data_IF_099672543398
#
_entry.id   IF_099672543398
#
_cell.length_a   1.000
_cell.length_b   1.000
_cell.length_c   1.000
_cell.angle_alpha   90.00
_cell.angle_beta   90.00
_cell.angle_gamma   90.00
#
_symmetry.space_group_name_H-M   'P 1'
#
loop_
_entity.id
_entity.type
_entity.pdbx_description
1 polymer ?
#
# COMPACT_ATOMS: atom_id res chain seq x y z
N UNK A 1 -49.91 9.04 4.24
CA UNK A 1 -50.12 10.18 3.61
C UNK A 1 -50.61 11.17 4.67
N UNK A 2 -49.74 11.35 5.98
CA UNK A 2 -50.29 12.57 6.83
C UNK A 2 -49.01 13.54 7.30
N UNK A 3 -48.66 14.78 5.94
CA UNK A 3 -47.64 15.97 5.73
C UNK A 3 -47.48 16.49 7.34
N UNK A 4 -47.10 16.00 8.10
CA UNK A 4 -47.05 16.76 9.61
C UNK A 4 -46.18 17.88 9.36
N UNK A 5 -46.89 18.75 9.00
CA UNK A 5 -45.75 20.60 9.04
C UNK A 5 -44.94 20.89 9.91
N UNK A 6 -43.76 20.45 10.60
CA UNK A 6 -43.61 21.55 11.90
C UNK A 6 -43.17 22.48 11.33
N UNK A 7 -43.89 23.71 12.05
CA UNK A 7 -43.63 25.09 11.42
C UNK A 7 -43.32 25.74 13.27
N UNK A 8 -42.22 26.36 13.61
CA UNK A 8 -42.04 27.35 14.54
C UNK A 8 -42.41 26.83 15.81
N UNK A 9 -41.36 25.94 16.35
CA UNK A 9 -41.40 26.50 18.14
C UNK A 9 -40.01 27.13 18.59
N UNK A 10 -40.30 28.26 19.27
CA UNK A 10 -40.09 29.02 19.80
C UNK A 10 -38.46 28.58 20.28
N UNK A 11 -36.85 29.51 19.87
CA UNK A 11 -35.66 29.28 20.08
C UNK A 11 -35.17 29.02 21.39
N UNK A 12 -36.09 28.10 22.21
CA UNK A 12 -35.49 27.89 23.63
C UNK A 12 -35.78 26.66 24.29
N UNK A 13 -36.95 26.00 23.36
CA UNK A 13 -37.17 24.04 23.97
C UNK A 13 -36.52 23.48 23.33
N UNK A 14 -36.20 22.70 24.14
CA UNK A 14 -35.13 21.43 23.56
C UNK A 14 -36.18 20.51 22.70
N UNK A 15 -35.79 20.52 21.59
CA UNK A 15 -36.79 19.27 20.65
C UNK A 15 -36.50 18.54 19.70
N UNK A 16 -36.81 17.41 20.42
CA UNK A 16 -36.13 16.03 19.64
C UNK A 16 -36.94 15.63 18.18
N UNK A 17 -36.61 15.71 16.85
CA UNK A 17 -36.95 15.03 15.73
C UNK A 17 -36.89 13.84 15.87
N UNK A 18 -37.98 12.58 16.00
CA UNK A 18 -37.84 11.47 15.81
C UNK A 18 -38.03 10.32 14.83
N UNK A 19 -37.63 9.88 14.48
CA UNK A 19 -38.10 8.91 12.92
C UNK A 19 -37.66 7.43 13.43
N UNK A 20 -39.38 7.23 13.47
CA UNK A 20 -39.47 5.39 13.95
C UNK A 20 -39.75 4.30 12.90
N UNK A 21 -40.11 5.45 11.58
CA UNK A 21 -39.68 4.10 10.59
C UNK A 21 -38.91 4.81 9.38
N UNK A 22 -38.58 4.01 8.39
CA UNK A 22 -37.47 4.52 6.84
C UNK A 22 -38.30 5.09 6.39
N UNK A 23 -38.10 6.20 6.31
CA UNK A 23 -38.79 7.15 4.91
C UNK A 23 -37.33 8.21 4.34
N UNK A 24 -37.86 9.18 3.74
CA UNK A 24 -37.13 10.18 3.25
C UNK A 24 -37.58 11.50 3.65
N UNK A 25 -37.05 12.61 3.66
CA UNK A 25 -37.69 14.04 4.45
C UNK A 25 -36.90 14.84 3.96
N UNK A 26 -37.44 15.88 3.05
CA UNK A 26 -37.12 16.61 2.20
C UNK A 26 -37.34 18.56 2.71
N UNK A 27 -38.27 18.29 4.00
CA UNK A 27 -39.19 19.60 4.72
C UNK A 27 -37.62 20.23 5.48
N UNK A 28 -37.77 21.79 5.83
CA UNK A 28 -36.69 22.08 6.34
C UNK A 28 -36.49 21.88 8.21
N UNK A 29 -35.73 21.54 8.27
CA UNK A 29 -35.37 20.85 10.09
C UNK A 29 -35.44 21.86 10.92
N UNK A 30 -35.53 22.97 12.09
CA UNK A 30 -35.33 23.84 12.24
C UNK A 30 -35.75 23.89 13.53
N UNK A 31 -35.45 24.24 14.58
CA UNK A 31 -35.05 24.54 16.17
C UNK A 31 -35.23 23.09 16.24
N UNK A 32 -34.55 22.06 16.52
CA UNK A 32 -34.11 20.80 16.43
C UNK A 32 -32.65 20.95 17.30
N UNK A 33 -33.26 20.31 18.82
CA UNK A 33 -31.91 19.87 19.26
C UNK A 33 -31.06 19.09 18.78
N UNK A 34 -31.84 17.92 18.52
CA UNK A 34 -31.66 16.23 18.45
C UNK A 34 -32.59 15.66 17.49
N UNK A 35 -32.19 14.72 16.72
CA UNK A 35 -32.55 13.64 15.81
C UNK A 35 -32.38 12.46 16.24
N UNK A 36 -33.53 11.60 16.56
CA UNK A 36 -32.99 10.31 16.75
C UNK A 36 -33.67 9.36 15.50
N UNK A 37 -33.26 8.41 15.34
CA UNK A 37 -33.50 6.94 14.96
C UNK A 37 -33.65 5.76 15.89
N UNK A 38 -35.07 5.34 15.31
CA UNK A 38 -35.49 4.18 15.82
C UNK A 38 -34.01 3.13 15.81
N UNK A 39 -34.42 2.04 16.69
CA UNK A 39 -33.67 0.41 15.55
C UNK A 39 -34.13 0.24 14.63
N UNK A 40 -33.15 -0.35 13.93
CA UNK A 40 -33.07 -0.46 12.53
C UNK A 40 -33.80 -0.02 11.38
N UNK A 41 -34.01 1.61 11.41
CA UNK A 41 -34.78 2.42 10.96
C UNK A 41 -33.65 3.07 9.58
N UNK A 42 -34.09 3.17 8.41
CA UNK A 42 -33.12 3.79 7.22
C UNK A 42 -33.86 5.33 7.22
N UNK A 43 -33.27 6.41 7.70
CA UNK A 43 -33.80 7.65 7.16
C UNK A 43 -32.71 8.60 5.72
N UNK A 44 -33.70 9.03 5.29
CA UNK A 44 -32.62 10.21 4.26
C UNK A 44 -33.01 11.22 4.40
N UNK A 45 -32.33 12.34 4.94
CA UNK A 45 -32.55 13.61 4.90
C UNK A 45 -31.84 14.63 4.31
N UNK A 46 -31.02 14.21 3.05
CA UNK A 46 -30.21 14.60 2.04
C UNK A 46 -30.65 15.76 1.41
N UNK A 47 -32.40 16.30 0.97
CA UNK A 47 -33.43 16.71 0.33
C UNK A 47 -33.64 17.79 1.36
N UNK A 48 -33.32 17.63 2.71
CA UNK A 48 -33.73 18.36 3.94
C UNK A 48 -32.90 20.01 3.78
N UNK A 49 -33.44 20.79 4.64
CA UNK A 49 -32.31 22.18 5.18
C UNK A 49 -32.18 22.04 6.83
N UNK A 50 -30.89 21.71 7.22
CA UNK A 50 -30.81 22.19 8.36
C UNK A 50 -30.46 23.13 8.86
N UNK A 51 -30.74 23.82 9.78
CA UNK A 51 -30.59 24.77 10.86
C UNK A 51 -29.42 25.14 11.36
N UNK A 52 -28.18 25.94 11.88
CA UNK A 52 -27.42 25.72 12.64
C UNK A 52 -27.78 25.59 13.95
N UNK A 53 -29.14 25.08 14.65
CA UNK A 53 -29.50 25.03 15.27
C UNK A 53 -29.49 23.85 16.06
N UNK A 54 -29.24 22.77 15.15
CA UNK A 54 -29.33 21.40 14.99
C UNK A 54 -28.14 20.51 15.32
N UNK A 55 -27.99 20.53 16.92
CA UNK A 55 -27.25 19.93 17.74
C UNK A 55 -26.47 18.19 17.51
N UNK A 56 -27.37 17.25 17.57
CA UNK A 56 -26.90 16.33 17.27
C UNK A 56 -28.19 15.36 16.67
N UNK A 57 -27.32 14.14 15.69
CA UNK A 57 -28.13 12.61 15.32
C UNK A 57 -27.38 11.93 16.48
N UNK A 58 -28.83 10.74 17.03
CA UNK A 58 -28.21 9.99 17.38
C UNK A 58 -29.17 8.42 17.19
N UNK A 59 -28.79 7.13 17.17
CA UNK A 59 -29.74 6.39 16.97
C UNK A 59 -30.16 5.14 17.95
N UNK A 60 -29.88 3.89 17.96
CA UNK A 60 -30.17 3.37 18.80
C UNK A 60 -29.39 1.79 18.71
N UNK A 61 -30.14 0.76 19.68
CA UNK A 61 -29.80 -0.90 19.31
C UNK A 61 -30.23 -1.38 17.86
N UNK A 62 -29.31 -1.54 16.77
CA UNK A 62 -29.95 -2.02 15.66
C UNK A 62 -29.04 -1.77 14.71
N UNK A 63 -29.77 -2.34 13.41
CA UNK A 63 -28.79 -1.37 12.41
C UNK A 63 -29.46 -0.10 11.23
N UNK A 64 -28.68 0.92 11.50
CA UNK A 64 -29.63 1.94 11.50
C UNK A 64 -28.75 2.72 9.89
N UNK A 65 -29.42 3.10 9.50
CA UNK A 65 -28.88 3.99 7.80
C UNK A 65 -29.66 5.56 7.76
N UNK A 66 -28.29 6.48 7.80
CA UNK A 66 -28.52 7.81 7.11
C UNK A 66 -28.20 8.18 6.62
N UNK A 67 -28.71 8.69 5.68
CA UNK A 67 -28.08 9.63 4.20
C UNK A 67 -28.51 10.73 4.66
N UNK A 68 -27.60 12.01 4.42
CA UNK A 68 -27.19 13.34 4.95
C UNK A 68 -26.59 14.03 3.96
N UNK A 69 -27.19 15.04 3.77
CA UNK A 69 -26.10 16.23 2.67
C UNK A 69 -24.79 16.80 3.46
N UNK A 70 -23.47 16.82 2.60
CA UNK A 70 -22.29 16.68 3.65
C UNK A 70 -22.36 17.94 4.15
N UNK A 71 -22.73 19.45 3.66
CA UNK A 71 -22.96 20.73 4.25
C UNK A 71 -23.76 20.53 5.36
N UNK A 72 -24.49 19.15 6.02
CA UNK A 72 -24.79 19.05 7.73
C UNK A 72 -23.78 18.88 8.44
N UNK A 73 -22.32 18.16 7.96
CA UNK A 73 -21.56 17.74 9.25
C UNK A 73 -21.04 19.04 9.25
N UNK A 74 -20.95 20.09 8.99
CA UNK A 74 -20.21 21.75 8.99
C UNK A 74 -21.68 21.66 10.26
N UNK A 75 -22.46 21.73 10.73
CA UNK A 75 -23.71 22.03 11.17
C UNK A 75 -23.93 21.45 12.85
N UNK A 76 -24.17 19.91 12.30
CA UNK A 76 -24.15 19.33 13.49
C UNK A 76 -22.78 19.08 14.63
N UNK A 77 -23.21 18.61 15.68
CA UNK A 77 -21.66 18.63 16.95
C UNK A 77 -21.64 17.26 16.86
N UNK A 78 -22.43 16.23 16.53
CA UNK A 78 -22.33 14.69 17.13
C UNK A 78 -23.42 14.23 15.85
N UNK A 79 -22.82 12.89 15.50
CA UNK A 79 -23.39 11.73 14.96
C UNK A 79 -22.60 11.00 15.80
N UNK A 80 -23.81 9.80 16.21
CA UNK A 80 -23.81 8.54 17.00
C UNK A 80 -24.34 8.04 16.78
N UNK A 81 -24.63 6.48 15.98
CA UNK A 81 -26.06 5.83 15.53
C UNK A 81 -26.08 4.60 16.33
N UNK A 82 -25.17 4.44 17.54
CA UNK A 82 -25.79 3.86 18.80
C UNK A 82 -25.06 2.54 18.45
N UNK A 83 -25.53 1.55 18.52
CA UNK A 83 -24.78 0.16 18.47
C UNK A 83 -25.63 -0.64 17.30
N UNK A 84 -25.04 -1.70 16.66
CA UNK A 84 -25.12 -1.71 15.33
C UNK A 84 -23.89 -1.99 14.20
N UNK A 85 -24.62 -2.61 12.95
CA UNK A 85 -23.67 -1.67 11.86
C UNK A 85 -24.48 -0.86 11.20
N UNK A 86 -23.84 0.29 11.49
CA UNK A 86 -24.55 1.39 10.85
C UNK A 86 -24.09 2.03 10.23
N UNK A 87 -24.61 2.45 8.79
CA UNK A 87 -24.48 3.38 7.32
C UNK A 87 -24.52 4.60 7.66
N UNK A 88 -23.56 5.49 7.62
CA UNK A 88 -23.66 6.72 7.52
C UNK A 88 -23.25 7.00 5.42
N UNK A 89 -24.58 7.41 5.02
CA UNK A 89 -24.73 7.64 3.47
C UNK A 89 -23.77 9.82 3.07
N UNK A 90 -23.15 10.01 2.80
CA UNK A 90 -23.15 11.60 2.86
C UNK A 90 -23.39 11.94 1.34
N UNK A 91 -23.78 12.77 0.74
CA UNK A 91 -24.02 13.12 -0.69
C UNK A 91 -23.75 15.14 -0.96
N UNK A 92 -23.18 14.99 -1.89
CA UNK A 92 -22.91 16.86 -2.35
C UNK A 92 -21.53 16.67 -2.77
N UNK A 93 -21.00 18.14 -2.75
CA UNK A 93 -19.96 18.49 -3.78
C UNK A 93 -18.84 19.55 -2.53
N UNK A 94 -18.99 19.80 -1.18
CA UNK A 94 -18.29 20.56 -0.58
C UNK A 94 -17.12 19.74 -0.70
N UNK A 95 -15.77 20.36 0.29
CA UNK A 95 -14.96 19.73 0.84
C UNK A 95 -15.24 19.04 2.38
N UNK A 96 -15.06 18.15 2.65
CA UNK A 96 -15.20 17.71 3.83
C UNK A 96 -13.74 17.52 4.65
N UNK A 97 -13.28 17.84 5.39
CA UNK A 97 -12.24 18.01 6.59
C UNK A 97 -12.37 17.17 7.46
N UNK A 98 -11.20 16.46 8.30
CA UNK A 98 -11.07 15.87 9.19
C UNK A 98 -11.89 16.19 10.26
N UNK A 99 -12.14 17.44 10.51
CA UNK A 99 -13.13 18.05 11.77
C UNK A 99 -14.42 17.94 11.45
N UNK A 100 -14.94 17.56 10.23
CA UNK A 100 -16.27 17.37 10.11
C UNK A 100 -16.51 15.41 10.28
N UNK A 101 -15.78 14.83 10.25
CA UNK A 101 -15.87 13.98 10.38
C UNK A 101 -15.57 13.08 11.73
N UNK A 102 -14.34 13.98 12.75
CA UNK A 102 -14.40 13.83 13.84
C UNK A 102 -15.52 13.70 15.02
N UNK A 103 -16.79 14.05 14.29
CA UNK A 103 -17.84 14.07 15.47
C UNK A 103 -18.78 12.81 14.99
N UNK A 104 -17.98 11.68 14.47
CA UNK A 104 -18.89 10.53 14.13
C UNK A 104 -18.68 9.59 14.43
N UNK A 105 -19.05 8.76 15.53
CA UNK A 105 -19.06 7.85 16.44
C UNK A 105 -19.66 6.47 15.87
N UNK A 106 -19.77 5.65 16.36
CA UNK A 106 -20.57 4.34 16.26
C UNK A 106 -21.10 3.96 15.12
N UNK A 107 -20.23 3.71 13.59
CA UNK A 107 -20.42 4.15 12.16
C UNK A 107 -19.53 3.04 11.98
N UNK A 108 -19.85 2.09 11.65
CA UNK A 108 -19.20 0.95 10.72
C UNK A 108 -18.77 1.28 9.12
N UNK A 109 -19.88 1.82 8.36
CA UNK A 109 -19.77 1.80 7.37
C UNK A 109 -20.19 3.51 6.93
N UNK A 110 -18.74 3.96 6.15
CA UNK A 110 -19.06 5.19 5.46
C UNK A 110 -19.50 5.10 3.97
N UNK A 111 -20.13 5.78 3.43
CA UNK A 111 -21.19 5.70 1.85
C UNK A 111 -20.57 6.87 1.44
N UNK A 112 -19.88 6.91 0.29
CA UNK A 112 -19.62 8.37 -0.16
C UNK A 112 -20.07 8.26 -1.81
N UNK A 113 -20.66 7.47 -1.92
CA UNK A 113 -21.28 6.69 -3.40
C UNK A 113 -21.37 7.83 -4.51
N UNK A 114 -22.32 8.57 -3.62
CA UNK A 114 -23.23 9.69 -4.64
C UNK A 114 -22.27 11.28 -3.95
N UNK A 115 -21.19 11.00 -3.38
CA UNK A 115 -20.40 12.27 -3.13
C UNK A 115 -19.24 12.42 -3.96
N UNK A 116 -19.21 13.88 -4.45
CA UNK A 116 -18.42 14.38 -5.89
C UNK A 116 -17.21 15.14 -5.08
N UNK A 117 -17.18 15.37 -3.96
CA UNK A 117 -15.74 16.19 -3.28
C UNK A 117 -14.96 15.36 -3.15
N UNK A 118 -13.66 16.29 -2.47
CA UNK A 118 -12.61 15.60 -1.52
C UNK A 118 -12.71 15.24 -0.42
N UNK A 119 -12.27 14.14 0.62
CA UNK A 119 -12.26 14.11 1.47
C UNK A 119 -11.22 13.42 2.37
N UNK A 120 -11.19 14.17 3.76
CA UNK A 120 -10.43 13.84 4.35
C UNK A 120 -10.51 13.17 6.25
N UNK A 121 -10.10 11.72 5.96
CA UNK A 121 -10.80 11.25 7.43
C UNK A 121 -9.52 10.75 8.11
N UNK A 122 -8.74 12.09 7.84
CA UNK A 122 -7.39 11.87 9.46
C UNK A 122 -8.30 12.30 10.69
N UNK A 123 -9.08 12.37 11.51
CA UNK A 123 -9.70 12.18 12.70
C UNK A 123 -10.56 11.41 12.50
N UNK A 124 -10.91 10.20 11.72
CA UNK A 124 -12.19 9.25 12.06
C UNK A 124 -11.98 7.79 12.77
N UNK A 125 -12.55 7.66 13.70
CA UNK A 125 -12.44 6.38 14.22
C UNK A 125 -13.63 5.31 14.00
N UNK A 126 -13.35 4.24 14.03
CA UNK A 126 -14.95 2.64 13.93
C UNK A 126 -15.19 2.91 13.04
N UNK A 127 -14.91 3.73 11.76
CA UNK A 127 -15.37 2.64 10.30
C UNK A 127 -14.57 1.89 10.24
N UNK A 128 -15.34 0.73 9.73
CA UNK A 128 -14.62 -0.36 9.27
C UNK A 128 -14.99 -0.76 7.87
N UNK A 129 -15.85 0.02 6.76
CA UNK A 129 -15.66 0.59 5.49
C UNK A 129 -16.27 1.25 5.04
N UNK A 130 -15.51 1.57 4.02
CA UNK A 130 -15.36 2.64 2.90
C UNK A 130 -15.60 2.36 1.81
N UNK A 131 -16.97 3.33 1.51
CA UNK A 131 -17.56 2.73 0.11
C UNK A 131 -17.36 4.49 -0.55
N UNK A 132 -17.07 4.38 -1.70
CA UNK A 132 -16.36 5.53 -2.78
C UNK A 132 -17.19 5.52 -4.13
N UNK A 133 -17.51 6.36 -4.67
CA UNK A 133 -17.72 6.47 -6.35
C UNK A 133 -16.81 7.07 -6.89
N UNK A 134 -17.28 7.06 -8.37
CA UNK A 134 -16.27 7.75 -9.06
C UNK A 134 -16.00 9.00 -9.36
N UNK A 135 -16.45 9.72 -8.51
CA UNK A 135 -15.93 11.49 -8.18
C UNK A 135 -15.03 11.84 -7.03
N UNK A 136 -14.52 10.53 -6.01
CA UNK A 136 -14.11 10.94 -5.11
C UNK A 136 -12.75 10.37 -5.29
N UNK A 137 -11.65 11.35 -6.58
CA UNK A 137 -10.62 11.17 -6.88
C UNK A 137 -9.33 10.74 -5.75
N UNK A 138 -9.79 11.06 -4.47
CA UNK A 138 -8.84 11.65 -3.56
C UNK A 138 -9.34 11.53 -2.24
N UNK A 139 -8.76 10.55 -1.29
CA UNK A 139 -8.94 10.49 -0.23
C UNK A 139 -8.01 10.84 1.01
N UNK A 140 -7.72 10.94 2.08
CA UNK A 140 -6.53 10.64 3.29
C UNK A 140 -7.32 10.02 4.41
N UNK A 141 -6.77 8.92 4.80
CA UNK A 141 -6.82 7.88 5.90
C UNK A 141 -5.59 7.60 6.70
N UNK A 142 -5.83 7.72 8.43
CA UNK A 142 -4.73 7.50 9.10
C UNK A 142 -5.10 6.55 9.90
N UNK A 143 -5.89 5.31 9.80
CA UNK A 143 -6.37 4.46 10.44
C UNK A 143 -6.78 3.40 8.93
N UNK A 144 -6.42 1.99 9.30
CA UNK A 144 -6.48 0.91 8.39
C UNK A 144 -8.32 0.41 8.59
N UNK A 145 -8.78 0.58 6.96
CA UNK A 145 -10.01 0.23 6.82
C UNK A 145 -10.37 -0.69 5.03
N UNK A 146 -11.66 -1.13 5.26
CA UNK A 146 -12.02 -1.72 4.18
C UNK A 146 -12.21 -0.91 3.12
N UNK A 147 -12.16 -0.50 1.89
CA UNK A 147 -12.09 0.68 0.76
C UNK A 147 -12.71 -0.38 -0.38
N UNK A 148 -14.04 0.08 -0.81
CA UNK A 148 -14.39 -0.66 -2.11
C UNK A 148 -15.41 1.06 -2.60
N UNK A 149 -13.90 1.24 -3.88
CA UNK A 149 -14.02 2.10 -4.89
C UNK A 149 -14.68 1.84 -5.85
N UNK A 150 -16.05 1.60 -6.49
CA UNK A 150 -16.36 1.86 -7.71
C UNK A 150 -16.05 2.26 -9.11
N UNK A 151 -14.87 2.97 -9.05
CA UNK A 151 -13.84 3.07 -10.54
C UNK A 151 -14.27 4.64 -10.81
N UNK A 152 -12.66 4.92 -11.03
CA UNK A 152 -12.37 6.50 -11.67
C UNK A 152 -10.68 6.09 -11.36
N UNK A 153 -10.73 7.60 -11.46
CA UNK A 153 -8.80 7.46 -11.53
C UNK A 153 -8.47 8.41 -10.11
N UNK A 154 -8.44 7.27 -9.17
CA UNK A 154 -8.48 7.12 -7.41
C UNK A 154 -7.25 7.19 -6.80
N UNK A 155 -6.77 8.25 -5.83
CA UNK A 155 -5.32 8.25 -4.89
C UNK A 155 -5.93 8.27 -3.65
N UNK A 156 -5.10 6.71 -2.77
CA UNK A 156 -5.61 6.67 -1.82
C UNK A 156 -3.86 7.47 -1.14
N UNK A 157 -4.26 8.38 -0.10
CA UNK A 157 -3.42 9.42 0.70
C UNK A 157 -3.36 8.44 2.32
N UNK A 158 -2.19 8.06 2.43
CA UNK A 158 -1.75 7.43 3.69
C UNK A 158 -0.92 8.49 4.96
N UNK A 159 -1.64 8.56 6.04
CA UNK A 159 -0.69 9.85 6.68
C UNK A 159 -0.35 9.53 7.93
N UNK A 160 -0.05 8.17 8.11
CA UNK A 160 0.55 7.39 9.27
C UNK A 160 0.71 5.96 8.99
N UNK A 161 1.51 4.94 10.28
CA UNK A 161 1.97 4.10 9.54
C UNK A 161 0.18 3.40 9.45
N UNK A 162 0.49 2.32 8.86
CA UNK A 162 -0.66 1.43 8.43
C UNK A 162 -0.54 -0.23 8.00
N UNK A 163 -0.86 -0.89 8.79
CA UNK A 163 -1.39 -2.48 7.82
C UNK A 163 -2.55 -2.91 6.95
N UNK A 164 -2.60 -2.32 5.82
CA UNK A 164 -3.55 -2.92 4.75
C UNK A 164 -3.86 -4.10 4.42
N UNK A 165 -2.27 -5.10 4.96
CA UNK A 165 -2.67 -6.16 4.09
C UNK A 165 -3.48 -7.45 4.20
N UNK A 166 -4.51 -7.09 5.13
CA UNK A 166 -5.91 -8.09 5.82
C UNK A 166 -6.83 -7.39 5.43
N UNK A 167 -6.90 -5.73 4.80
CA UNK A 167 -7.75 -5.21 4.33
C UNK A 167 -8.28 -5.21 3.05
N UNK A 168 -9.66 -4.94 2.43
CA UNK A 168 -9.53 -5.08 1.22
C UNK A 168 -9.74 -3.69 1.05
N UNK A 169 -8.96 -3.77 -0.33
CA UNK A 169 -8.75 -2.56 -1.08
C UNK A 169 -9.22 -2.54 -2.66
N UNK A 170 -10.27 -2.13 -3.04
CA UNK A 170 -10.90 -2.24 -4.73
C UNK A 170 -10.64 -0.86 -5.28
N UNK A 171 -11.04 -0.75 -6.21
CA UNK A 171 -10.94 0.46 -6.91
C UNK A 171 -9.85 1.43 -6.89
N UNK A 172 -8.59 1.13 -6.45
CA UNK A 172 -7.84 2.93 -5.64
C UNK A 172 -6.57 2.21 -6.64
N UNK A 173 -6.02 2.58 -8.20
CA UNK A 173 -5.41 2.93 -8.68
C UNK A 173 -3.80 3.37 -8.22
N UNK A 174 -3.62 4.42 -7.41
CA UNK A 174 -3.01 4.61 -6.96
C UNK A 174 -2.23 4.96 -5.53
N UNK A 175 -1.33 4.59 -4.97
CA UNK A 175 -1.01 4.51 -3.17
C UNK A 175 0.10 6.00 -3.02
N UNK A 176 -0.73 6.51 -2.25
CA UNK A 176 0.06 7.77 -2.04
C UNK A 176 0.72 7.77 -0.82
N UNK A 177 1.73 7.25 0.23
CA UNK A 177 2.63 7.09 1.04
C UNK A 177 3.08 8.75 1.52
N UNK A 178 2.75 9.05 2.87
CA UNK A 178 3.37 10.32 3.29
C UNK A 178 4.54 10.03 3.93
N UNK A 179 5.85 11.05 3.96
CA UNK A 179 7.11 10.71 4.71
C UNK A 179 7.49 10.40 6.29
N UNK A 180 8.51 9.51 6.25
CA UNK A 180 7.97 8.78 7.79
C UNK A 180 7.41 7.84 7.94
N UNK A 181 6.38 7.26 7.18
CA UNK A 181 5.54 6.32 7.62
C UNK A 181 5.62 5.31 6.32
N UNK A 182 5.05 4.07 6.99
CA UNK A 182 5.10 2.94 6.09
C UNK A 182 3.36 2.75 6.23
N UNK A 183 2.99 1.83 4.83
CA UNK A 183 2.09 1.63 4.46
C UNK A 183 2.55 -0.07 3.96
N UNK A 184 1.59 -0.98 4.90
CA UNK A 184 1.85 -2.51 4.36
C UNK A 184 0.52 -3.53 3.24
N UNK A 185 1.14 -3.70 2.28
CA UNK A 185 0.07 -3.90 1.38
C UNK A 185 0.15 -6.30 1.76
N UNK A 186 -0.97 -6.38 1.20
CA UNK A 186 -0.94 -8.05 0.20
C UNK A 186 -0.04 -7.51 -0.94
N UNK A 187 0.59 -8.53 -1.31
CA UNK A 187 0.98 -8.82 -3.01
C UNK A 187 -0.16 -8.76 -3.91
N UNK A 188 -1.52 -9.49 -3.19
CA UNK A 188 -2.80 -9.42 -4.17
C UNK A 188 -3.59 -8.05 -4.34
N UNK A 189 -3.11 -7.09 -3.15
CA UNK A 189 -4.03 -5.95 -3.12
C UNK A 189 -2.81 -4.72 -4.65
N UNK A 190 -2.15 -5.68 -5.26
CA UNK A 190 -0.85 -4.93 -6.81
C UNK A 190 -1.72 -5.34 -7.77
N UNK A 191 -1.91 -4.24 -8.54
CA UNK A 191 -2.44 -4.66 -9.95
C UNK A 191 -1.43 -5.88 -10.62
N UNK A 192 -0.45 -6.05 -10.51
CA UNK A 192 0.36 -7.16 -10.94
C UNK A 192 0.33 -8.86 -10.07
N UNK A 193 -0.42 -8.52 -8.96
CA UNK A 193 -0.95 -9.71 -7.85
C UNK A 193 -2.42 -9.84 -8.53
N UNK A 194 -3.24 -9.14 -8.89
CA UNK A 194 -4.68 -8.95 -9.40
C UNK A 194 -5.38 -8.02 -8.50
N UNK A 195 -4.68 -7.11 -7.59
CA UNK A 195 -5.63 -5.92 -7.70
C UNK A 195 -5.99 -5.01 -8.06
N UNK A 196 -5.87 -3.93 -7.42
CA UNK A 196 -6.17 -2.42 -8.71
C UNK A 196 -5.30 -1.19 -8.11
N UNK A 197 -4.12 -1.77 -7.63
CA UNK A 197 -2.98 -0.52 -7.08
C UNK A 197 -2.18 -0.77 -8.22
N UNK A 198 -1.91 0.45 -9.40
CA UNK A 198 -1.11 0.31 -10.22
C UNK A 198 0.42 0.79 -9.73
N UNK A 199 0.19 2.28 -9.28
CA UNK A 199 1.18 3.53 -8.88
C UNK A 199 1.40 3.04 -7.25
N UNK A 200 2.45 2.91 -7.14
CA UNK A 200 3.39 3.27 -5.75
C UNK A 200 4.31 4.96 -5.77
N UNK A 201 3.58 5.96 -4.87
CA UNK A 201 4.12 7.29 -4.98
C UNK A 201 3.89 8.03 -3.37
N UNK A 202 5.06 9.02 -3.18
CA UNK A 202 4.69 9.17 -1.49
C UNK A 202 6.34 9.87 -1.65
N UNK A 203 6.81 9.59 -0.61
CA UNK A 203 8.33 9.97 0.23
C UNK A 203 7.99 8.99 1.76
N UNK A 204 7.44 8.28 1.77
CA UNK A 204 7.22 6.81 3.03
C UNK A 204 7.32 5.35 2.34
N UNK A 205 7.52 4.71 3.19
CA UNK A 205 7.64 3.53 2.15
C UNK A 205 6.21 2.42 2.49
N UNK A 206 6.91 1.65 1.16
CA UNK A 206 5.81 0.88 1.19
C UNK A 206 6.07 -0.54 1.70
N UNK A 207 5.91 -1.53 2.46
CA UNK A 207 6.10 -2.70 2.68
C UNK A 207 5.03 -3.97 2.04
N UNK A 208 5.14 -5.00 1.35
CA UNK A 208 4.92 -5.71 0.70
C UNK A 208 4.88 -7.03 1.08
N UNK A 209 3.30 -7.78 1.56
CA UNK A 209 3.60 -8.96 2.50
C UNK A 209 3.63 -10.22 0.63
N UNK A 210 4.79 -10.71 0.42
CA UNK A 210 4.18 -11.19 -0.55
C UNK A 210 3.88 -12.89 -0.87
N UNK A 211 4.14 -13.42 -1.76
CA UNK A 211 3.38 -14.63 -2.16
C UNK A 211 4.34 -15.63 -2.37
N UNK A 212 4.67 -16.97 -2.68
CA UNK A 212 5.27 -17.73 -3.42
C UNK A 212 5.96 -17.55 -4.74
N UNK A 213 5.35 -16.85 -5.75
CA UNK A 213 5.66 -16.18 -6.69
C UNK A 213 5.10 -14.53 -7.33
N UNK A 214 5.87 -14.02 -7.26
CA UNK A 214 6.15 -12.33 -7.33
C UNK A 214 6.21 -11.96 -8.56
N UNK A 215 5.24 -11.28 -9.56
CA UNK A 215 5.93 -10.39 -10.73
C UNK A 215 5.86 -9.04 -10.88
N UNK A 216 6.82 -8.10 -10.12
CA UNK A 216 6.10 -6.56 -10.13
C UNK A 216 6.98 -5.88 -11.81
N UNK A 217 7.77 -6.18 -12.37
CA UNK A 217 8.28 -5.72 -13.68
C UNK A 217 7.40 -4.42 -14.32
N UNK A 218 6.08 -4.65 -13.95
CA UNK A 218 5.07 -3.65 -14.48
C UNK A 218 4.54 -2.75 -13.48
N UNK A 219 5.19 -2.77 -12.45
CA UNK A 219 4.71 -1.74 -11.12
C UNK A 219 5.70 -0.38 -11.71
N UNK A 220 4.56 0.69 -11.22
CA UNK A 220 4.97 1.60 -11.32
C UNK A 220 5.40 2.13 -9.74
N UNK A 221 6.85 2.56 -9.77
CA UNK A 221 7.15 2.81 -8.14
C UNK A 221 7.95 4.47 -8.84
N UNK A 222 7.01 5.50 -8.68
CA UNK A 222 6.97 6.32 -9.21
C UNK A 222 7.95 7.24 -7.59
N UNK A 223 8.75 8.10 -7.85
CA UNK A 223 9.32 8.47 -6.66
C UNK A 223 8.81 8.42 -4.86
N UNK A 224 9.29 6.89 -4.93
CA UNK A 224 8.89 6.86 -2.83
C UNK A 224 10.31 7.69 -2.51
N UNK A 225 10.87 8.53 -3.01
CA UNK A 225 12.04 9.42 -2.45
C UNK A 225 13.42 8.19 -2.04
N UNK A 226 13.69 8.66 -0.84
CA UNK A 226 15.47 7.80 -0.41
C UNK A 226 14.82 6.45 -0.06
N UNK A 227 13.35 6.11 0.17
CA UNK A 227 12.71 4.82 0.31
C UNK A 227 12.52 3.94 -0.41
N UNK A 228 12.85 2.62 -0.24
CA UNK A 228 12.37 1.52 -1.10
C UNK A 228 11.51 0.74 -0.64
N UNK A 229 10.78 0.68 -1.74
CA UNK A 229 9.74 -0.91 -1.97
C UNK A 229 10.07 -2.01 -1.12
N UNK A 230 9.91 -2.10 0.02
CA UNK A 230 10.26 -3.25 0.75
C UNK A 230 9.14 -4.55 0.55
N UNK A 231 9.81 -5.74 0.08
CA UNK A 231 8.86 -6.79 -0.86
C UNK A 231 9.86 -8.05 0.78
N UNK A 232 8.71 -8.39 1.37
CA UNK A 232 9.33 -9.74 2.17
C UNK A 232 8.26 -10.63 1.44
N UNK A 233 9.45 -11.80 1.52
CA UNK A 233 8.83 -13.47 0.79
C UNK A 233 8.34 -14.52 1.70
N UNK A 234 7.66 -15.25 1.68
CA UNK A 234 7.18 -16.16 2.54
C UNK A 234 7.84 -17.39 3.11
N UNK A 235 7.56 -18.26 4.32
CA UNK A 235 8.58 -19.40 4.67
C UNK A 235 9.03 -20.32 4.15
N UNK A 236 8.36 -19.91 2.24
CA UNK A 236 8.41 -21.21 1.21
C UNK A 236 9.44 -20.75 0.30
N UNK A 237 9.44 -21.30 -0.83
CA UNK A 237 10.61 -21.02 -2.21
C UNK A 237 9.21 -19.77 -2.62
N UNK A 238 9.89 -18.80 -2.38
CA UNK A 238 9.76 -17.21 -3.44
C UNK A 238 10.18 -16.96 -4.92
N UNK A 239 9.83 -16.90 -5.61
CA UNK A 239 9.91 -16.29 -6.97
C UNK A 239 9.64 -14.73 -7.12
N UNK A 240 10.54 -14.19 -6.85
CA UNK A 240 10.57 -12.57 -7.79
C UNK A 240 11.34 -12.10 -8.77
N UNK A 241 10.95 -11.60 -9.77
CA UNK A 241 10.90 -11.22 -11.15
C UNK A 241 11.06 -9.38 -10.86
N UNK A 242 11.81 -8.83 -11.42
CA UNK A 242 12.33 -7.55 -11.37
C UNK A 242 12.55 -6.78 -13.00
N UNK A 243 12.30 -5.69 -13.05
CA UNK A 243 13.23 -4.92 -14.06
C UNK A 243 14.04 -4.06 -13.90
N UNK A 244 15.22 -4.48 -13.87
CA UNK A 244 16.87 -4.05 -13.53
C UNK A 244 16.60 -2.08 -13.38
N UNK A 245 15.50 -1.52 -14.00
CA UNK A 245 15.36 -0.08 -13.68
C UNK A 245 15.10 0.05 -12.57
N UNK A 246 14.38 -0.50 -11.68
CA UNK A 246 13.87 0.02 -10.72
C UNK A 246 14.79 -0.81 -9.08
N UNK A 247 15.89 -1.16 -9.41
CA UNK A 247 16.52 -1.92 -8.67
C UNK A 247 16.90 -0.83 -7.24
N UNK A 248 17.09 0.08 -7.47
CA UNK A 248 17.20 1.43 -7.02
C UNK A 248 16.08 1.55 -6.32
N UNK A 249 14.89 1.01 -6.25
CA UNK A 249 13.43 1.36 -5.62
C UNK A 249 13.16 -0.08 -4.71
N UNK A 250 14.10 -1.14 -4.84
CA UNK A 250 13.49 -2.37 -4.36
C UNK A 250 14.11 -3.25 -3.44
N UNK A 251 13.40 -2.95 -2.17
CA UNK A 251 14.47 -4.32 -1.55
C UNK A 251 13.40 -5.45 -1.10
N UNK A 252 14.54 -6.69 -1.61
CA UNK A 252 13.64 -8.05 -1.50
C UNK A 252 14.44 -8.90 0.29
N UNK A 253 13.61 -9.13 0.66
CA UNK A 253 13.81 -10.23 2.19
C UNK A 253 13.27 -11.62 1.76
N UNK A 254 13.65 -12.75 1.25
CA UNK A 254 13.24 -13.93 0.75
C UNK A 254 12.52 -14.53 1.87
N UNK A 255 12.94 -14.46 3.24
CA UNK A 255 12.70 -14.92 4.52
C UNK A 255 13.48 -15.97 4.34
N UNK A 256 12.91 -17.39 4.44
CA UNK A 256 13.59 -18.83 4.68
C UNK A 256 12.84 -19.21 3.36
N UNK A 257 13.29 -20.21 2.89
CA UNK A 257 12.86 -21.52 1.41
C UNK A 257 14.15 -21.51 0.46
N UNK A 258 14.16 -21.77 -0.35
CA UNK A 258 15.03 -21.53 -1.22
C UNK A 258 14.13 -20.21 -2.64
N UNK A 259 15.06 -19.16 -2.21
CA UNK A 259 14.16 -17.76 -3.30
C UNK A 259 15.10 -17.55 -3.76
N UNK A 260 14.67 -17.18 -5.54
CA UNK A 260 14.98 -16.97 -6.42
C UNK A 260 14.42 -15.48 -7.00
N UNK A 261 15.19 -14.68 -7.11
CA UNK A 261 15.24 -13.19 -7.82
C UNK A 261 15.78 -13.60 -9.18
N UNK A 262 14.49 -13.01 -10.57
CA UNK A 262 15.43 -12.90 -11.76
C UNK A 262 14.80 -11.53 -11.90
N UNK A 263 16.09 -10.92 -13.07
CA UNK A 263 16.16 -9.70 -13.87
C UNK A 263 16.26 -9.94 -15.24
N UNK A 264 15.19 -8.77 -15.45
CA UNK A 264 14.54 -8.19 -16.74
C UNK A 264 15.55 -6.68 -17.29
N UNK A 265 15.79 -6.73 -18.60
CA UNK A 265 16.04 -5.63 -18.85
C UNK A 265 17.33 -5.18 -19.84
N UNK A 266 17.95 -4.35 -20.84
CA UNK A 266 18.42 -4.05 -21.63
C UNK A 266 19.28 -3.01 -21.62
N UNK A 267 20.51 -3.15 -21.97
CA UNK A 267 21.96 -2.23 -21.79
C UNK A 267 21.77 -1.96 -20.49
N UNK A 268 22.08 -2.52 -19.25
CA UNK A 268 22.50 -2.80 -18.05
C UNK A 268 24.06 -2.98 -18.30
N UNK A 269 24.66 -2.16 -17.10
CA UNK A 269 26.09 -1.91 -16.89
C UNK A 269 26.82 -2.37 -15.49
N UNK A 270 26.35 -2.35 -14.48
CA UNK A 270 26.27 -2.38 -13.23
C UNK A 270 25.14 -2.50 -11.93
N UNK A 271 25.68 -3.76 -11.05
CA UNK A 271 24.52 -4.27 -9.92
C UNK A 271 25.47 -3.66 -8.98
N UNK A 272 25.03 -2.61 -8.11
CA UNK A 272 25.94 -1.66 -6.61
C UNK A 272 24.95 -1.76 -5.62
N UNK A 273 23.58 -2.11 -5.38
CA UNK A 273 22.70 -1.91 -4.36
C UNK A 273 23.34 -2.77 -3.37
N UNK A 274 23.46 -2.75 -2.44
CA UNK A 274 24.51 -3.62 -0.99
C UNK A 274 22.84 -3.63 0.16
N UNK A 275 21.91 -3.27 -0.26
CA UNK A 275 20.16 -3.00 0.81
C UNK A 275 19.53 -3.87 0.07
N UNK A 276 19.34 -4.05 -1.42
CA UNK A 276 18.28 -4.94 -2.13
C UNK A 276 17.85 -6.06 -2.41
N UNK A 277 18.56 -6.71 -1.56
CA UNK A 277 18.62 -8.42 -1.83
C UNK A 277 18.92 -8.74 -0.42
N UNK A 278 18.06 -10.00 0.55
CA UNK A 278 18.88 -10.08 1.72
C UNK A 278 17.90 -11.70 1.47
N UNK A 279 18.69 -12.63 2.17
CA UNK A 279 17.86 -14.00 1.92
C UNK A 279 17.55 -14.54 0.67
N UNK A 280 18.47 -14.59 0.03
CA UNK A 280 18.09 -15.06 -1.56
C UNK A 280 18.68 -16.07 -1.69
N UNK A 281 18.69 -17.16 -3.04
CA UNK A 281 19.56 -18.94 -3.09
C UNK A 281 20.18 -18.45 -4.31
N UNK A 282 19.41 -17.85 -5.42
CA UNK A 282 19.16 -17.71 -6.62
C UNK A 282 18.95 -16.14 -7.11
N UNK A 283 20.11 -15.71 -8.04
CA UNK A 283 20.06 -14.49 -8.40
C UNK A 283 20.17 -15.02 -10.12
N UNK A 284 19.23 -14.83 -10.53
CA UNK A 284 18.49 -15.22 -11.85
C UNK A 284 18.78 -13.92 -13.03
N UNK A 285 19.92 -13.79 -14.03
CA UNK A 285 20.77 -12.70 -14.85
C UNK A 285 20.23 -13.12 -15.78
N UNK A 286 20.27 -14.02 -16.31
CA UNK A 286 19.93 -15.03 -17.96
C UNK A 286 19.17 -14.12 -18.64
N UNK A 287 18.33 -13.41 -18.57
CA UNK A 287 17.78 -12.27 -19.74
C UNK A 287 18.05 -10.74 -19.53
N UNK A 288 19.23 -10.71 -19.04
CA UNK A 288 19.84 -9.45 -19.26
C UNK A 288 20.26 -8.94 -20.81
N UNK A 289 20.56 -10.38 -21.53
CA UNK A 289 21.00 -9.45 -22.65
C UNK A 289 22.28 -9.28 -22.76
N UNK A 290 23.09 -9.48 -22.52
CA UNK A 290 24.88 -8.95 -22.07
C UNK A 290 25.59 -8.50 -23.39
N UNK A 291 25.49 -8.50 -24.42
CA UNK A 291 25.67 -8.11 -26.04
C UNK A 291 27.13 -7.18 -25.65
N UNK A 292 28.02 -7.41 -25.62
CA UNK A 292 29.24 -6.85 -25.63
C UNK A 292 29.27 -5.84 -24.25
N UNK A 293 28.59 -5.54 -23.50
CA UNK A 293 28.73 -4.18 -22.61
C UNK A 293 29.08 -4.35 -21.18
N UNK A 294 28.66 -6.04 -20.85
CA UNK A 294 29.23 -6.32 -19.50
C UNK A 294 28.57 -6.17 -18.21
N UNK A 295 28.44 -6.69 -17.64
CA UNK A 295 27.70 -6.54 -16.22
C UNK A 295 28.77 -6.30 -15.09
N UNK A 296 28.61 -5.11 -14.54
CA UNK A 296 29.56 -4.87 -13.45
C UNK A 296 28.86 -5.54 -12.12
N UNK A 297 28.95 -6.34 -11.09
CA UNK A 297 28.19 -6.88 -9.67
C UNK A 297 29.21 -6.05 -9.12
N UNK A 298 28.96 -5.44 -7.74
CA UNK A 298 29.69 -5.48 -6.72
C UNK A 298 29.25 -6.37 -5.73
N UNK A 299 30.72 -7.26 -5.28
CA UNK A 299 30.18 -8.15 -4.44
C UNK A 299 30.27 -7.83 -2.60
N UNK A 300 29.87 -6.97 -2.49
CA UNK A 300 29.25 -6.50 -1.35
C UNK A 300 27.51 -6.35 -1.82
N UNK A 301 27.10 -6.04 -3.09
CA UNK A 301 25.99 -5.93 -2.95
C UNK A 301 25.61 -7.62 -3.41
N UNK A 302 25.97 -8.88 -3.64
CA UNK A 302 25.86 -10.02 -2.58
C UNK A 302 25.89 -10.36 -1.83
N UNK A 303 26.84 -9.60 -0.81
CA UNK A 303 26.54 -9.51 0.76
C UNK A 303 25.60 -9.39 1.66
N UNK A 304 24.64 -8.67 0.94
CA UNK A 304 23.24 -8.35 1.78
C UNK A 304 22.72 -9.56 1.78
N UNK A 305 23.27 -10.57 1.29
CA UNK A 305 22.28 -12.33 1.43
C UNK A 305 23.14 -12.19 3.09
N UNK A 306 22.31 -13.32 3.75
CA UNK A 306 22.21 -13.14 5.29
C UNK A 306 23.92 -14.38 6.12
N UNK A 307 24.52 -13.48 6.31
CA UNK A 307 25.95 -13.67 7.20
C UNK A 307 26.01 -15.31 8.08
N UNK A 308 24.63 -15.64 8.20
CA UNK A 308 24.51 -17.03 8.80
C UNK A 308 24.77 -18.42 8.02
N UNK A 309 25.34 -17.63 6.58
CA UNK A 309 25.60 -18.58 5.85
C UNK A 309 26.90 -19.98 6.17
N UNK A 310 26.44 -21.09 6.18
CA UNK A 310 27.69 -22.01 6.54
C UNK A 310 28.34 -22.32 4.97
N UNK A 311 29.55 -23.28 5.13
CA UNK A 311 30.12 -23.51 3.76
C UNK A 311 29.18 -24.19 2.72
N UNK A 312 27.94 -24.66 3.01
CA UNK A 312 27.50 -25.51 2.61
C UNK A 312 26.23 -24.76 1.61
N UNK A 313 25.43 -23.02 1.78
CA UNK A 313 24.90 -22.42 1.77
C UNK A 313 25.22 -21.53 0.58
N UNK A 314 25.30 -21.38 -1.01
CA UNK A 314 25.95 -21.25 -2.26
C UNK A 314 24.67 -20.00 -2.52
N UNK A 315 24.90 -18.80 -3.11
CA UNK A 315 24.35 -17.99 -3.64
C UNK A 315 24.70 -18.69 -5.16
N UNK A 316 23.48 -19.10 -6.17
CA UNK A 316 23.49 -19.12 -7.48
C UNK A 316 23.56 -18.01 -8.47
N UNK A 317 24.54 -17.48 -9.25
CA UNK A 317 24.56 -16.57 -10.20
C UNK A 317 23.97 -17.07 -11.26
N UNK A 318 22.83 -17.66 -12.04
CA UNK A 318 22.39 -18.03 -13.06
C UNK A 318 22.86 -17.12 -14.44
N UNK A 319 23.75 -17.81 -15.52
CA UNK A 319 23.65 -16.80 -16.17
C UNK A 319 23.95 -17.40 -17.46
N UNK A 320 22.78 -16.77 -18.96
CA UNK A 320 22.56 -17.09 -19.55
C UNK A 320 23.52 -16.24 -21.13
N UNK A 321 24.61 -16.95 -20.88
CA UNK A 321 25.98 -17.04 -22.26
C UNK A 321 25.17 -17.93 -23.49
N UNK A 322 24.69 -17.33 -24.74
CA UNK A 322 25.25 -18.48 -25.36
C UNK A 322 26.09 -18.77 -26.28
N UNK A 323 27.12 -17.93 -25.77
CA UNK A 323 28.31 -18.22 -26.33
C UNK A 323 29.05 -19.05 -25.48
N UNK A 324 28.91 -19.28 -24.16
CA UNK A 324 29.53 -20.29 -23.43
C UNK A 324 30.86 -19.63 -22.52
N UNK A 325 30.85 -18.23 -22.51
CA UNK A 325 31.50 -17.48 -21.69
C UNK A 325 30.61 -16.48 -20.98
N UNK A 326 31.09 -16.68 -19.78
CA UNK A 326 30.74 -15.83 -18.69
C UNK A 326 32.01 -13.73 -19.06
N UNK A 327 32.07 -14.19 -19.30
CA UNK A 327 33.52 -13.10 -20.29
C UNK A 327 32.80 -11.98 -20.00
N UNK A 328 31.89 -11.35 -19.73
CA UNK A 328 30.87 -10.39 -19.50
C UNK A 328 30.62 -10.08 -18.31
N UNK A 329 30.52 -10.88 -17.09
CA UNK A 329 30.14 -10.38 -15.83
C UNK A 329 31.84 -10.56 -15.03
N UNK A 330 31.57 -8.64 -14.16
CA UNK A 330 33.01 -8.54 -13.70
C UNK A 330 32.55 -8.05 -12.40
N UNK A 331 33.54 -8.59 -10.98
CA UNK A 331 32.95 -8.77 -10.13
C UNK A 331 33.93 -7.39 -9.26
N UNK A 332 33.74 -6.33 -8.39
CA UNK A 332 34.25 -5.56 -8.44
C UNK A 332 34.09 -5.38 -6.64
N UNK A 333 35.16 -4.66 -5.88
CA UNK A 333 34.98 -4.98 -4.45
C UNK A 333 35.13 -6.21 -3.96
N UNK A 334 36.53 -6.60 -4.18
CA UNK A 334 36.93 -8.48 -3.82
C UNK A 334 38.60 -7.73 -3.47
N UNK A 335 39.06 -8.41 -2.63
CA UNK A 335 39.76 -8.70 -2.02
C UNK A 335 40.94 -9.98 -2.43
N UNK A 336 40.14 -11.22 -2.72
CA UNK A 336 40.68 -12.52 -2.99
C UNK A 336 39.56 -13.55 -3.63
N UNK A 337 39.77 -14.42 -4.69
CA UNK A 337 38.65 -15.54 -5.15
C UNK A 337 39.39 -16.51 -4.96
N UNK A 338 38.62 -17.46 -4.56
CA UNK A 338 38.93 -19.03 -5.42
C UNK A 338 38.16 -20.18 -5.32
N UNK A 339 38.81 -20.02 -6.20
CA UNK A 339 38.21 -21.99 -7.33
C UNK A 339 38.31 -23.23 -6.89
N UNK A 340 38.94 -23.01 -5.83
CA UNK A 340 38.77 -24.42 -4.70
C UNK A 340 40.04 -24.92 -5.08
N UNK A 341 40.58 -24.56 -6.24
CA UNK A 341 42.44 -25.08 -6.98
C UNK A 341 43.61 -24.26 -6.50
N UNK A 342 43.03 -22.77 -6.57
CA UNK A 342 43.75 -21.09 -6.67
C UNK A 342 43.01 -20.48 -5.91
N UNK A 343 43.74 -19.56 -5.14
CA UNK A 343 43.47 -18.21 -4.61
C UNK A 343 44.30 -17.50 -5.47
N UNK A 344 43.36 -16.28 -6.01
CA UNK A 344 43.46 -15.37 -6.68
C UNK A 344 43.36 -14.01 -5.53
N UNK A 345 44.88 -13.24 -5.18
CA UNK A 345 44.49 -11.89 -4.83
C UNK A 345 44.51 -10.93 -5.79
N UNK A 346 43.12 -10.13 -5.62
CA UNK A 346 42.60 -8.64 -6.10
C UNK A 346 43.11 -7.53 -5.55
N UNK A 347 44.34 -6.88 -6.33
CA UNK A 347 44.27 -5.35 -5.67
C UNK A 347 43.57 -4.44 -5.48
N UNK A 348 43.22 -4.09 -4.44
CA UNK A 348 41.59 -2.72 -4.37
C UNK A 348 41.70 -2.08 -5.29
N UNK A 349 40.16 -1.83 -5.95
CA UNK A 349 39.84 -1.50 -7.30
C UNK A 349 40.18 -2.04 -8.49
N UNK A 350 40.93 -3.20 -8.60
CA UNK A 350 40.50 -3.59 -9.69
C UNK A 350 39.47 -4.81 -9.60
N UNK A 351 38.85 -4.90 -10.87
CA UNK A 351 37.49 -5.84 -10.89
C UNK A 351 38.00 -7.48 -11.43
N UNK A 352 37.83 -7.89 -11.03
CA UNK A 352 37.94 -9.79 -11.38
C UNK A 352 36.79 -10.09 -12.16
N UNK A 353 36.99 -11.29 -13.43
CA UNK A 353 36.04 -11.41 -14.51
C UNK A 353 35.88 -12.59 -14.18
N UNK A 354 34.33 -13.35 -14.31
CA UNK A 354 34.25 -14.35 -14.58
C UNK A 354 34.37 -15.11 -15.19
N UNK A 355 35.67 -15.82 -15.14
CA UNK A 355 36.27 -16.79 -16.42
C UNK A 355 35.12 -18.28 -17.29
N UNK A 356 34.64 -19.00 -16.21
CA UNK A 356 34.06 -20.19 -16.36
C UNK A 356 32.64 -20.17 -14.92
N UNK A 357 32.16 -21.42 -15.66
CA UNK A 357 31.42 -21.81 -14.59
C UNK A 357 31.96 -22.73 -13.42
N UNK A 358 30.96 -22.63 -11.92
CA UNK A 358 31.89 -23.54 -11.24
C UNK A 358 31.71 -22.65 -9.52
N UNK A 359 32.53 -23.03 -8.63
CA UNK A 359 32.00 -22.84 -7.51
C UNK A 359 33.17 -21.69 -6.89
N UNK A 360 32.63 -20.70 -6.18
CA UNK A 360 34.12 -19.45 -6.10
C UNK A 360 33.64 -19.46 -4.39
N UNK A 361 34.54 -18.82 -3.69
CA UNK A 361 34.85 -18.46 -2.29
C UNK A 361 35.14 -17.48 -2.64
N UNK A 362 34.45 -16.12 -2.74
CA UNK A 362 34.69 -14.18 -2.50
C UNK A 362 35.04 -13.94 -1.50
N UNK A 363 36.20 -13.08 -1.36
CA UNK A 363 36.71 -12.49 -0.20
C UNK A 363 36.51 -11.23 -0.50
N UNK A 364 35.46 -10.30 0.19
CA UNK A 364 36.11 -9.01 -0.04
C UNK A 364 36.10 -8.03 0.44
N UNK A 365 36.28 -6.71 -0.05
CA UNK A 365 37.43 -6.04 0.86
C UNK A 365 37.27 -5.50 2.46
N UNK A 366 35.97 -5.56 3.04
CA UNK A 366 35.50 -5.69 3.96
C UNK A 366 35.69 -6.83 4.91
N UNK A 367 36.14 -7.95 4.67
CA UNK A 367 36.68 -9.24 4.80
C UNK A 367 35.47 -10.13 5.27
N UNK A 368 34.37 -9.73 4.10
CA UNK A 368 33.69 -10.60 4.24
C UNK A 368 33.30 -11.39 3.40
N UNK A 369 32.56 -12.92 3.71
CA UNK A 369 32.88 -13.87 2.70
C UNK A 369 31.63 -14.52 1.52
N UNK A 370 31.60 -14.60 0.71
CA UNK A 370 30.57 -14.70 0.03
C UNK A 370 30.86 -16.48 -0.83
N UNK A 371 29.72 -17.14 -0.95
CA UNK A 371 29.89 -18.77 -1.21
C UNK A 371 29.24 -18.49 -2.95
N UNK A 372 29.95 -18.38 -3.87
CA UNK A 372 29.29 -18.46 -5.31
C UNK A 372 29.17 -19.60 -5.83
N UNK A 373 28.19 -20.23 -6.67
CA UNK A 373 27.74 -21.26 -7.45
C UNK A 373 27.56 -20.37 -8.60
N UNK A 374 28.47 -20.69 -9.74
CA UNK A 374 28.04 -19.51 -10.96
C UNK A 374 27.55 -21.21 -11.80
N UNK A 375 26.37 -21.13 -12.34
CA UNK A 375 25.27 -22.22 -13.59
C UNK A 375 25.57 -21.96 -14.85
#
# INVERSE_FOLDING_TARGET
DTAFTWSSIADTLTTTLAFTGGTSYTQSISNVDAITLASGVSVDISGATIDSDTASVSGSSGNESLTLKGSFLDTLSSIDLGSGSDTLSVMGTNTLNAADFGKISHVETLNLTDYTGSVDLTDTSGITQLNTGSNVNAMTIDYAMNINDTGGSDTLYTTSTMDLSTETIVGIETLNVANTTTTTLDYNDLSVGGGDIATLEGSGSVAINGTTSMDIQSLSVDALGDDQLGITGTTSDDALVLDFSQLDEISFNGNSGSDTVTLYGTNVSSLSDSTAFSNIETLDISSLGLDSGGLTISASSLYAYDSNTTSTDYLTLEVNDSSGTVNNIDLSNIASVSDGSTTTTVSSGDMWALTSVGDYTITTTDSSILYLHVS
#
